data_IF_076769187908
#
_entry.id   IF_076769187908
#
_cell.length_a   1.000
_cell.length_b   1.000
_cell.length_c   1.000
_cell.angle_alpha   90.00
_cell.angle_beta   90.00
_cell.angle_gamma   90.00
#
_symmetry.space_group_name_H-M   'P 1'
#
loop_
_entity.id
_entity.type
_entity.pdbx_description
1 polymer ?
#
# COMPACT_ATOMS: atom_id res chain seq x y z
N UNK A 1 7.59 -8.40 11.75
CA UNK A 1 6.95 -7.35 10.98
C UNK A 1 7.54 -6.62 9.93
N UNK A 2 6.62 -6.85 8.66
CA UNK A 2 6.63 -5.89 7.76
C UNK A 2 6.97 -4.29 7.80
N UNK A 3 7.39 -3.58 7.25
CA UNK A 3 7.51 -2.32 6.88
C UNK A 3 6.87 -1.80 5.50
N UNK A 4 5.64 -0.53 5.87
CA UNK A 4 5.29 -0.11 5.00
C UNK A 4 5.78 0.91 4.84
N UNK A 5 6.81 1.00 3.23
CA UNK A 5 7.19 2.10 3.07
C UNK A 5 6.62 2.92 1.46
N UNK A 6 6.66 4.03 1.84
CA UNK A 6 5.74 4.61 0.25
C UNK A 6 6.86 4.99 -0.35
N UNK A 7 6.31 5.14 -1.56
CA UNK A 7 7.70 5.29 -2.71
C UNK A 7 7.33 7.35 -3.03
N UNK A 8 9.31 7.76 -2.67
CA UNK A 8 9.46 9.12 -2.85
C UNK A 8 9.80 9.18 -4.36
N UNK A 9 9.24 10.14 -4.89
CA UNK A 9 9.77 10.87 -6.52
C UNK A 9 11.29 11.29 -5.78
N UNK A 10 12.07 11.72 -7.15
CA UNK A 10 12.71 12.18 -7.33
C UNK A 10 13.87 13.67 -6.35
N UNK A 11 12.47 14.31 -5.89
CA UNK A 11 12.39 15.66 -5.56
C UNK A 11 11.52 15.21 -3.94
N UNK A 12 11.55 14.46 -3.95
CA UNK A 12 11.38 13.72 -2.53
C UNK A 12 9.90 13.78 -1.88
N UNK A 13 8.71 14.25 -2.88
CA UNK A 13 7.42 13.89 -2.67
C UNK A 13 6.92 12.36 -2.58
N UNK A 14 5.54 12.51 -1.29
CA UNK A 14 5.50 10.89 -1.18
C UNK A 14 3.97 11.19 -1.76
N UNK A 15 3.67 11.17 -3.13
CA UNK A 15 1.99 11.03 -3.84
C UNK A 15 1.19 10.11 -2.74
N UNK A 16 1.84 8.79 -2.23
CA UNK A 16 0.70 8.25 -1.46
C UNK A 16 0.32 8.87 0.15
N UNK A 17 1.11 9.41 0.43
CA UNK A 17 1.21 10.17 1.64
C UNK A 17 0.45 11.62 1.66
N UNK A 18 0.55 12.25 1.05
CA UNK A 18 0.07 13.53 0.31
C UNK A 18 -1.70 12.94 -0.09
N UNK A 19 -2.27 11.53 -0.86
CA UNK A 19 -3.53 11.35 -1.13
C UNK A 19 -3.96 11.31 0.32
N UNK A 20 -2.78 10.14 0.96
CA UNK A 20 -3.37 9.74 2.24
C UNK A 20 -4.39 11.19 3.02
N UNK A 21 -3.38 12.17 2.85
CA UNK A 21 -4.02 13.60 4.11
C UNK A 21 -5.00 13.72 3.13
N UNK A 22 -5.61 14.22 2.08
CA UNK A 22 -6.12 14.67 1.67
C UNK A 22 -8.09 13.62 1.59
N UNK A 23 -7.58 12.88 2.00
CA UNK A 23 -8.84 12.13 2.23
C UNK A 23 -9.86 12.41 3.00
N UNK A 24 -11.07 12.28 3.45
CA UNK A 24 -12.29 12.49 4.13
C UNK A 24 -11.89 11.20 5.01
N UNK A 25 -11.83 11.84 6.38
CA UNK A 25 -11.86 10.91 7.63
C UNK A 25 -12.04 9.60 7.60
N UNK A 26 -13.33 9.36 7.54
CA UNK A 26 -13.77 8.15 7.45
C UNK A 26 -12.45 6.87 6.16
N UNK A 27 -12.43 8.03 5.30
CA UNK A 27 -11.78 6.83 4.17
C UNK A 27 -10.64 6.66 4.63
N UNK A 28 -9.49 7.72 5.14
CA UNK A 28 -8.45 8.05 5.67
C UNK A 28 -8.51 6.65 6.62
N UNK A 29 -8.99 6.63 7.55
CA UNK A 29 -9.01 5.47 8.74
C UNK A 29 -9.09 4.44 8.09
N UNK A 30 -9.85 4.10 7.07
CA UNK A 30 -9.48 2.84 6.19
C UNK A 30 -8.29 2.40 5.64
N UNK A 31 -8.12 3.65 5.11
CA UNK A 31 -6.74 3.13 4.41
C UNK A 31 -5.97 2.58 5.06
N UNK A 32 -5.77 3.60 6.45
CA UNK A 32 -4.85 3.82 7.55
C UNK A 32 -4.78 1.96 8.65
N UNK A 33 -6.25 1.57 8.77
CA UNK A 33 -6.46 0.22 9.27
C UNK A 33 -6.07 -0.64 8.37
N UNK A 34 -6.02 -0.91 6.87
CA UNK A 34 -5.57 -1.83 5.68
C UNK A 34 -3.91 -1.57 5.94
N UNK A 35 -3.40 -0.71 5.69
CA UNK A 35 -2.22 -0.63 6.04
C UNK A 35 -1.23 -1.38 6.86
N UNK A 36 -1.85 -1.06 8.47
CA UNK A 36 -1.88 -1.51 9.40
C UNK A 36 -2.00 -3.05 9.40
N UNK A 37 -3.08 -3.88 8.80
CA UNK A 37 -3.23 -5.23 8.22
C UNK A 37 -1.81 -5.39 7.19
N UNK A 38 -2.04 -4.87 7.13
CA UNK A 38 -0.61 -5.35 5.42
C UNK A 38 0.72 -5.59 6.46
N UNK A 39 1.38 -4.41 7.36
CA UNK A 39 2.34 -4.70 8.00
C UNK A 39 2.43 -6.04 9.08
N UNK A 40 1.05 -6.28 9.73
CA UNK A 40 1.05 -7.10 10.32
C UNK A 40 1.19 -8.98 9.74
N UNK A 41 0.41 -8.87 8.60
CA UNK A 41 -0.10 -10.05 7.67
C UNK A 41 0.93 -9.82 6.57
N UNK A 42 2.24 -8.90 5.83
CA UNK A 42 2.82 -9.10 4.68
C UNK A 42 2.41 -9.94 3.52
N UNK A 43 2.99 -11.07 3.18
CA UNK A 43 2.59 -11.81 2.26
C UNK A 43 1.58 -12.74 2.21
N UNK A 44 1.34 -13.41 3.59
CA UNK A 44 0.19 -13.62 3.64
C UNK A 44 -1.07 -12.80 3.67
N UNK A 45 -0.86 -12.12 3.33
CA UNK A 45 -2.11 -10.81 3.14
C UNK A 45 -2.75 -11.57 1.79
N UNK A 46 -4.07 -11.86 2.25
CA UNK A 46 -5.07 -11.80 1.28
C UNK A 46 -6.01 -10.78 0.19
N UNK A 47 -6.58 -11.61 -0.28
CA UNK A 47 -7.81 -10.62 -1.27
C UNK A 47 -8.85 -10.47 0.40
N UNK A 48 -9.42 -8.73 0.20
CA UNK A 48 -9.22 -8.19 -0.98
C UNK A 48 -7.46 -6.96 -0.89
N UNK A 49 -6.74 -6.97 0.34
CA UNK A 49 -5.36 -6.71 0.77
C UNK A 49 -4.57 -6.89 0.05
N UNK A 50 -4.14 -7.72 -0.78
CA UNK A 50 -3.18 -8.29 -1.78
C UNK A 50 -4.15 -9.02 -3.18
N UNK A 51 -3.57 -8.58 -4.20
CA UNK A 51 -3.85 -9.36 -5.33
C UNK A 51 -2.51 -10.16 -5.73
N UNK A 52 -2.42 -11.32 -5.80
CA UNK A 52 -1.44 -12.35 -6.56
C UNK A 52 -0.89 -11.39 -7.64
N UNK A 53 -2.16 -11.90 -8.51
CA UNK A 53 -1.83 -11.73 -9.91
C UNK A 53 -1.85 -10.84 -11.25
N UNK A 54 -0.75 -9.90 -10.36
CA UNK A 54 0.12 -8.46 -10.98
C UNK A 54 1.44 -8.76 -11.39
N UNK A 55 2.19 -9.62 -10.73
CA UNK A 55 3.84 -9.72 -11.24
C UNK A 55 4.10 -10.85 -11.44
N UNK A 56 3.13 -11.55 -12.13
CA UNK A 56 3.56 -12.97 -13.12
C UNK A 56 3.43 -12.23 -14.68
N UNK A 57 3.01 -11.66 -15.01
CA UNK A 57 3.17 -11.06 -16.25
C UNK A 57 4.00 -10.04 -16.74
N UNK A 58 5.06 -9.67 -15.92
CA UNK A 58 6.13 -8.97 -15.72
C UNK A 58 7.70 -9.45 -16.17
N UNK A 59 7.87 -11.10 -16.21
CA UNK A 59 9.18 -11.94 -16.25
C UNK A 59 9.24 -12.65 -17.23
N UNK A 60 8.48 -12.54 -18.64
CA UNK A 60 8.97 -13.24 -19.77
C UNK A 60 9.01 -12.04 -20.89
N UNK A 61 10.09 -11.19 -20.98
CA UNK A 61 11.23 -10.66 -21.79
C UNK A 61 12.49 -11.46 -22.06
#
# INVERSE_FOLDING_TARGET
>A
MFSVNFFSEDNGNKPVAEFISALAPKMKAKVVSDLHRLEMLGFEARYPLRREKYFEKRGRG
#
